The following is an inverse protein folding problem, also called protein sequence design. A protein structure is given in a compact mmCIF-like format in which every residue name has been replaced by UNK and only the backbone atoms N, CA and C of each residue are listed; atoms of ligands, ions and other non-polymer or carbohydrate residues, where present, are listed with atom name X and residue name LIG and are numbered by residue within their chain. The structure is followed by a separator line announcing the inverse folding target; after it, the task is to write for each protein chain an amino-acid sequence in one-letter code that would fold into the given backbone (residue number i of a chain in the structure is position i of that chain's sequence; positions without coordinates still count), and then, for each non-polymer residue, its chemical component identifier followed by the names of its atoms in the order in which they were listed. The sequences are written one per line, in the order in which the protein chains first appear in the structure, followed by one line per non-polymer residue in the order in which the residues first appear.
data_IF_854952679873
#
_entry.id   IF_854952679873
#
_cell.length_a   1.000
_cell.length_b   1.000
_cell.length_c   1.000
_cell.angle_alpha   90.00
_cell.angle_beta   90.00
_cell.angle_gamma   90.00
#
_symmetry.space_group_name_H-M   'P 1'
#
loop_
_entity.id
_entity.type
_entity.pdbx_description
1 polymer ?
#
# COMPACT_ATOMS: atom_id res chain seq x y z
N UNK A 1 -15.08 17.77 -3.31
CA UNK A 1 -14.71 17.43 -4.43
C UNK A 1 -15.88 18.13 -5.75
N UNK A 2 -16.08 18.60 -7.03
CA UNK A 2 -16.58 18.99 -7.49
C UNK A 2 -17.03 17.58 -8.76
N UNK A 3 -18.48 17.69 -9.21
CA UNK A 3 -18.57 16.66 -9.75
C UNK A 3 -17.66 16.19 -11.10
N UNK A 4 -17.46 17.05 -11.42
CA UNK A 4 -16.18 16.76 -12.79
C UNK A 4 -15.09 15.95 -12.10
N UNK A 5 -14.33 16.45 -11.13
CA UNK A 5 -13.29 15.50 -10.84
C UNK A 5 -13.50 14.18 -10.52
N UNK A 6 -14.71 13.75 -10.37
CA UNK A 6 -15.22 12.37 -9.77
C UNK A 6 -15.49 11.39 -10.75
N UNK A 7 -15.69 12.43 -12.28
CA UNK A 7 -15.58 11.82 -13.94
C UNK A 7 -14.90 11.86 -14.35
N UNK A 8 -13.77 12.60 -14.29
CA UNK A 8 -12.39 12.22 -14.61
C UNK A 8 -11.69 10.99 -14.00
N UNK A 9 -11.65 11.01 -12.24
CA UNK A 9 -11.28 10.00 -12.22
C UNK A 9 -11.90 8.47 -12.91
N UNK A 10 -13.22 8.44 -13.03
CA UNK A 10 -14.03 7.45 -13.48
C UNK A 10 -13.48 7.33 -15.09
N UNK A 11 -13.28 7.91 -15.59
CA UNK A 11 -13.09 8.23 -17.28
C UNK A 11 -11.97 7.16 -17.93
N UNK A 12 -11.66 6.35 -17.08
CA UNK A 12 -9.91 5.67 -17.58
C UNK A 12 -9.71 4.78 -18.09
N UNK A 13 -8.93 4.73 -19.02
CA UNK A 13 -9.30 3.49 -20.23
C UNK A 13 -9.07 2.02 -20.14
N UNK A 14 -8.72 1.91 -18.22
CA UNK A 14 -8.33 0.85 -17.73
C UNK A 14 -9.13 0.52 -16.19
N UNK A 15 -9.11 -0.64 -15.65
CA UNK A 15 -10.00 -0.65 -15.21
C UNK A 15 -9.03 -0.82 -13.72
N UNK A 16 -9.50 -0.68 -12.58
CA UNK A 16 -9.00 -0.49 -11.30
C UNK A 16 -9.75 -1.39 -10.74
N UNK A 17 -9.29 -2.57 -9.71
CA UNK A 17 -9.95 -3.21 -9.04
C UNK A 17 -9.71 -2.61 -7.36
N UNK A 18 -10.58 -2.86 -6.93
CA UNK A 18 -10.65 -2.55 -5.20
C UNK A 18 -11.20 -3.53 -4.70
N UNK A 19 -10.54 -4.28 -3.51
CA UNK A 19 -11.20 -5.13 -2.91
C UNK A 19 -10.59 -4.73 -0.87
N UNK A 20 -11.74 -4.90 -0.17
CA UNK A 20 -11.37 -4.67 1.31
C UNK A 20 -10.92 -5.73 1.70
N UNK A 21 -9.34 -5.39 2.45
CA UNK A 21 -8.72 -6.28 2.87
C UNK A 21 -9.73 -7.11 4.79
N UNK A 22 -9.80 -8.46 5.15
CA UNK A 22 -10.35 -8.71 6.48
C UNK A 22 -9.24 -8.04 7.41
N UNK A 23 -8.65 -6.95 7.38
CA UNK A 23 -7.86 -6.17 8.47
C UNK A 23 -8.12 -5.16 8.86
N UNK A 24 -8.04 -4.95 10.16
CA UNK A 24 -8.08 -3.59 10.54
C UNK A 24 -6.91 -2.85 11.41
N UNK A 25 -6.58 -1.15 10.21
CA UNK A 25 -5.65 -0.51 10.71
C UNK A 25 -5.53 0.88 11.55
N UNK A 26 -5.05 1.42 12.30
CA UNK A 26 -5.17 2.82 12.85
C UNK A 26 -5.18 3.59 11.88
N UNK A 27 -6.50 4.70 12.59
CA UNK A 27 -6.19 5.81 11.73
C UNK A 27 -6.23 6.81 13.06
N UNK A 28 -6.23 8.15 12.44
CA UNK A 28 -6.39 9.29 13.21
C UNK A 28 -7.37 10.38 12.18
N UNK A 29 -8.28 10.52 12.83
CA UNK A 29 -9.27 11.37 12.25
C UNK A 29 -10.08 12.63 13.36
N UNK A 30 -9.35 13.63 13.25
CA UNK A 30 -9.49 14.38 14.14
C UNK A 30 -9.05 14.31 15.01
N UNK A 31 -9.48 14.14 16.70
CA UNK A 31 -9.08 14.20 17.78
C UNK A 31 -9.34 12.78 18.20
N UNK A 32 -9.75 11.67 17.85
CA UNK A 32 -10.12 10.73 17.92
C UNK A 32 -8.59 9.39 17.14
N UNK A 33 -8.43 8.47 17.76
CA UNK A 33 -7.64 7.48 17.00
C UNK A 33 -9.01 6.27 17.23
N UNK A 34 -8.52 5.79 15.23
CA UNK A 34 -10.18 4.97 15.15
C UNK A 34 -9.29 3.46 14.67
N UNK A 35 -9.77 2.13 14.81
CA UNK A 35 -9.67 0.82 13.76
C UNK A 35 -10.86 0.78 12.94
N UNK A 36 -10.27 0.63 11.82
CA UNK A 36 -10.88 0.44 10.90
C UNK A 36 -10.43 0.20 9.41
N UNK A 37 -10.80 -0.59 8.85
CA UNK A 37 -10.58 -1.28 7.25
C UNK A 37 -9.40 -1.18 6.36
N UNK A 38 -8.75 -1.64 5.10
CA UNK A 38 -7.85 -1.03 4.13
C UNK A 38 -8.03 -1.63 3.52
N UNK A 39 -8.05 -0.52 2.49
CA UNK A 39 -8.80 -1.07 1.03
C UNK A 39 -7.46 -1.30 -0.14
N UNK A 40 -7.49 -2.41 -0.67
CA UNK A 40 -6.52 -2.85 -1.67
C UNK A 40 -6.82 -2.78 -2.64
N UNK A 41 -6.04 -1.87 -3.65
CA UNK A 41 -6.04 -1.24 -5.06
C UNK A 41 -5.14 -2.27 -5.70
N UNK A 42 -5.45 -2.62 -7.01
CA UNK A 42 -5.04 -3.70 -8.11
C UNK A 42 -5.24 -3.35 -9.52
N UNK A 43 -4.03 -3.06 -10.57
CA UNK A 43 -4.53 -3.07 -11.65
C UNK A 43 -3.35 -3.81 -12.37
N UNK A 44 -4.00 -4.13 -13.93
CA UNK A 44 -3.02 -4.90 -14.94
C UNK A 44 -2.43 -3.82 -15.72
N UNK A 45 -2.02 -2.98 -15.06
CA UNK A 45 -1.52 -1.56 -15.99
C UNK A 45 0.24 -1.74 -15.91
N UNK A 46 1.31 -1.41 -16.81
CA UNK A 46 2.52 -1.43 -16.67
C UNK A 46 2.65 -0.21 -18.11
N UNK A 47 2.87 1.26 -17.61
CA UNK A 47 3.44 1.33 -16.28
C UNK A 47 2.21 1.48 -15.33
N UNK A 48 2.59 1.35 -13.82
CA UNK A 48 1.71 1.41 -13.04
C UNK A 48 0.86 3.01 -13.19
N UNK A 49 0.06 2.98 -12.57
CA UNK A 49 -0.48 4.72 -12.97
C UNK A 49 -0.87 5.34 -11.60
N UNK A 50 0.82 5.15 -11.13
CA UNK A 50 0.98 5.45 -9.73
C UNK A 50 -0.11 6.63 -8.92
N UNK A 51 0.04 8.10 -10.01
CA UNK A 51 -0.53 9.66 -10.17
C UNK A 51 -1.92 9.64 -9.49
N UNK A 52 -2.94 8.80 -10.18
CA UNK A 52 -4.18 7.90 -10.21
C UNK A 52 -4.19 7.00 -9.25
N UNK A 53 -3.86 6.06 -8.60
CA UNK A 53 -3.60 6.08 -7.60
C UNK A 53 -3.45 6.73 -6.03
N UNK A 54 -2.59 7.16 -6.28
CA UNK A 54 -1.93 8.22 -5.08
C UNK A 54 -3.73 9.45 -4.91
N UNK A 55 -4.05 9.90 -5.86
CA UNK A 55 -5.60 10.46 -6.14
C UNK A 55 -6.54 9.30 -5.17
N UNK A 56 -6.44 8.27 -5.64
CA UNK A 56 -7.78 7.31 -4.72
C UNK A 56 -7.39 7.17 -3.44
N UNK A 57 -6.01 6.90 -3.06
CA UNK A 57 -5.62 6.74 -1.87
C UNK A 57 -6.57 8.16 -1.14
N UNK A 58 -6.05 9.11 -1.40
CA UNK A 58 -6.54 10.68 -0.90
C UNK A 58 -8.11 10.59 -0.60
N UNK A 59 -8.78 9.97 -1.59
CA UNK A 59 -10.10 10.44 -2.06
C UNK A 59 -11.24 9.18 -1.15
N UNK A 60 -10.30 8.20 -1.31
CA UNK A 60 -11.37 6.93 -0.65
C UNK A 60 -11.72 6.95 0.71
N UNK A 61 -10.26 7.69 1.74
CA UNK A 61 -10.75 7.91 2.88
C UNK A 61 -11.73 8.51 3.26
N UNK A 62 -11.44 9.84 2.73
CA UNK A 62 -12.33 10.94 3.11
C UNK A 62 -13.98 11.11 2.74
N UNK A 63 -14.20 9.95 1.97
CA UNK A 63 -15.64 9.24 1.73
C UNK A 63 -16.33 8.42 2.49
N UNK A 64 -15.11 7.44 2.84
CA UNK A 64 -15.63 6.02 3.41
C UNK A 64 -14.61 5.97 4.88
N UNK A 65 -15.19 6.78 5.71
CA UNK A 65 -15.04 6.63 7.11
C UNK A 65 -14.73 5.35 7.93
N UNK A 66 -14.84 4.64 7.31
CA UNK A 66 -15.03 2.85 7.55
C UNK A 66 -13.61 2.46 7.01
N UNK A 67 -12.85 3.03 6.20
CA UNK A 67 -11.29 2.91 5.54
C UNK A 67 -10.15 4.19 6.06
N UNK A 68 -9.74 3.20 6.73
CA UNK A 68 -8.28 3.94 7.33
C UNK A 68 -6.76 3.72 6.78
N UNK A 69 -6.75 2.91 5.44
CA UNK A 69 -5.50 3.12 4.73
C UNK A 69 -5.95 2.74 3.50
N UNK A 70 -5.10 2.80 2.43
CA UNK A 70 -5.50 2.39 0.97
C UNK A 70 -3.90 2.09 0.92
N UNK A 71 -4.25 0.68 0.26
CA UNK A 71 -2.67 -0.01 0.07
C UNK A 71 -2.60 -0.58 -1.83
N UNK A 72 -1.64 -0.45 -2.65
CA UNK A 72 -1.54 -1.02 -3.61
C UNK A 72 -1.04 -2.33 -3.59
N UNK A 73 -1.58 -3.10 -4.26
CA UNK A 73 -1.18 -4.82 -4.29
C UNK A 73 -0.68 -4.97 -5.92
N UNK A 74 0.89 -5.07 -5.41
CA UNK A 74 1.96 -5.99 -7.33
C UNK A 74 1.56 -6.94 -7.82
N UNK A 75 1.25 -7.34 -8.73
CA UNK A 75 1.17 -8.18 -9.21
C UNK A 75 -0.18 -8.11 -10.50
N UNK A 76 -0.83 -8.91 -10.45
CA UNK A 76 -1.86 -9.12 -11.67
C UNK A 76 -3.35 -8.45 -10.51
N UNK A 77 -4.02 -8.28 -11.34
CA UNK A 77 -5.81 -7.85 -10.01
C UNK A 77 -6.36 -8.87 -9.40
N UNK A 78 -6.52 -8.54 -8.35
CA UNK A 78 -7.00 -9.19 -7.62
C UNK A 78 -8.51 -9.02 -7.60
N UNK A 79 -9.11 -9.67 -8.53
CA UNK A 79 -10.32 -9.86 -8.52
C UNK A 79 -11.37 -10.75 -7.91
N UNK A 80 -10.87 -11.63 -6.93
CA UNK A 80 -12.18 -11.99 -5.95
C UNK A 80 -12.09 -11.84 -4.53
N UNK A 81 -12.83 -11.67 -3.34
CA UNK A 81 -12.91 -11.27 -2.37
C UNK A 81 -11.73 -12.28 -1.26
N UNK A 82 -11.13 -11.22 -0.46
CA UNK A 82 -10.16 -12.09 -0.02
C UNK A 82 -11.09 -12.23 1.71
N UNK A 83 -11.51 -13.55 2.19
CA UNK A 83 -12.41 -13.50 3.10
C UNK A 83 -11.51 -14.13 4.77
N UNK A 84 -10.53 -14.08 4.10
CA UNK A 84 -9.27 -15.11 4.75
C UNK A 84 -8.17 -14.71 5.51
N UNK A 85 -8.08 -14.56 6.72
CA UNK A 85 -6.46 -14.35 7.28
C UNK A 85 -5.66 -15.60 7.29
N UNK A 86 -4.48 -15.16 7.23
CA UNK A 86 -3.84 -16.05 8.16
C UNK A 86 -3.31 -15.52 9.53
N UNK A 87 -3.35 -16.86 10.83
CA UNK A 87 -3.97 -16.10 12.07
C UNK A 87 -1.96 -16.21 12.38
N UNK A 88 -2.18 -14.66 12.36
CA UNK A 88 -0.44 -14.65 12.51
C UNK A 88 -0.46 -13.73 14.16
N UNK A 89 0.67 -14.33 14.71
CA UNK A 89 0.91 -13.75 16.02
C UNK A 89 2.24 -13.61 16.36
N UNK A 90 2.33 -12.64 17.28
CA UNK A 90 3.89 -12.48 17.80
C UNK A 90 5.01 -13.55 18.37
N UNK A 91 5.09 -14.37 17.71
CA UNK A 91 6.43 -15.22 18.01
C UNK A 91 7.40 -14.96 17.31
N UNK A 92 8.56 -15.50 18.13
CA UNK A 92 10.19 -15.76 17.24
C UNK A 92 10.18 -15.87 15.91
N UNK A 93 9.37 -17.32 15.10
CA UNK A 93 9.10 -17.15 13.76
C UNK A 93 9.20 -15.86 13.00
N UNK A 94 7.53 -15.71 13.37
CA UNK A 94 7.27 -14.34 12.43
C UNK A 94 7.71 -12.79 12.59
N UNK A 95 8.25 -12.72 13.57
CA UNK A 95 9.39 -11.50 13.59
C UNK A 95 10.65 -11.99 12.94
N UNK A 96 11.41 -12.75 13.08
CA UNK A 96 12.37 -13.20 11.55
C UNK A 96 12.14 -12.70 10.43
N UNK A 97 10.76 -13.11 9.86
CA UNK A 97 10.52 -13.09 8.88
C UNK A 97 10.67 -11.16 8.58
N UNK A 98 9.70 -10.49 9.21
CA UNK A 98 9.44 -9.35 9.17
C UNK A 98 11.13 -8.44 9.39
N UNK A 99 11.94 -8.95 10.36
CA UNK A 99 13.34 -8.64 10.21
C UNK A 99 14.07 -8.59 9.14
N UNK A 100 13.57 -9.91 8.24
CA UNK A 100 14.41 -10.40 6.87
C UNK A 100 13.73 -9.24 5.80
N UNK A 101 12.26 -8.76 5.76
CA UNK A 101 11.76 -8.38 4.92
C UNK A 101 12.02 -6.95 5.19
N UNK A 102 12.02 -6.22 6.25
CA UNK A 102 12.70 -5.04 7.20
C UNK A 102 14.05 -4.81 6.44
N UNK A 103 14.72 -5.61 6.57
CA UNK A 103 16.36 -5.18 5.60
C UNK A 103 16.54 -5.17 4.10
N UNK A 104 15.61 -6.31 3.83
CA UNK A 104 15.55 -6.20 2.37
C UNK A 104 15.29 -4.61 1.47
N UNK A 105 13.75 -4.41 2.16
CA UNK A 105 13.39 -3.28 2.13
C UNK A 105 14.52 -1.74 2.51
N UNK A 106 15.22 -2.15 3.06
CA UNK A 106 15.84 -1.09 3.64
C UNK A 106 17.01 -0.97 2.89
N UNK A 107 17.70 -1.97 2.37
CA UNK A 107 18.49 -2.26 1.39
C UNK A 107 18.34 -1.69 -0.10
N UNK A 108 17.34 -1.88 -0.46
CA UNK A 108 16.55 -1.31 -1.60
C UNK A 108 16.56 -0.15 -1.74
N UNK A 109 16.40 0.82 -0.40
CA UNK A 109 15.84 2.22 -0.24
C UNK A 109 17.21 2.61 -0.76
N UNK A 110 18.19 2.22 -0.03
CA UNK A 110 19.51 2.43 0.25
C UNK A 110 20.26 2.46 -1.71
N UNK A 111 19.39 2.03 -2.22
CA UNK A 111 20.17 1.35 -3.91
C UNK A 111 21.08 0.39 -3.26
N UNK A 112 20.91 -0.59 -3.08
CA UNK A 112 21.50 -1.71 -2.95
C UNK A 112 20.74 -2.51 -3.28
N UNK A 113 21.65 -3.98 -4.01
CA UNK A 113 21.06 -5.25 -4.10
C UNK A 113 21.10 -6.16 -2.64
N UNK A 114 20.47 -7.38 -2.74
CA UNK A 114 20.26 -8.41 -1.79
C UNK A 114 21.94 -8.63 -1.34
N UNK A 115 22.82 -8.95 -2.33
CA UNK A 115 24.14 -9.39 -2.00
C UNK A 115 25.13 -7.99 -1.03
N UNK A 116 24.00 -6.48 -1.15
CA UNK A 116 24.93 -5.65 -0.37
C UNK A 116 25.54 -4.57 -1.64
N UNK A 117 25.94 -5.28 -2.63
CA UNK A 117 26.16 -3.98 -3.80
C UNK A 117 25.75 -3.40 -4.58
N UNK A 118 26.18 -2.31 -4.95
CA UNK A 118 25.21 -0.77 -5.28
C UNK A 118 24.58 -1.48 -6.92
N UNK A 119 23.56 -1.26 -6.69
CA UNK A 119 22.58 -0.98 -7.83
C UNK A 119 22.84 0.39 -8.59
N UNK A 120 23.15 -0.05 -9.99
CA UNK A 120 22.99 1.25 -10.54
C UNK A 120 22.22 1.72 -11.23
N UNK A 121 20.58 0.77 -11.20
CA UNK A 121 19.48 1.18 -11.97
C UNK A 121 18.76 2.02 -10.40
N UNK A 122 18.89 1.91 -9.19
CA UNK A 122 18.35 2.19 -8.31
C UNK A 122 18.49 3.06 -7.57
N UNK A 123 18.19 4.76 -7.27
CA UNK A 123 18.59 5.69 -6.52
C UNK A 123 18.48 5.57 -4.99
N UNK A 124 19.38 6.34 -4.38
CA UNK A 124 19.84 6.62 -2.86
C UNK A 124 18.88 7.53 -2.13
N UNK A 125 17.49 6.87 -1.63
CA UNK A 125 16.68 7.64 -1.09
C UNK A 125 16.94 8.09 0.35
N UNK A 126 17.70 7.79 1.19
CA UNK A 126 18.05 7.98 2.26
C UNK A 126 17.96 9.31 2.83
N UNK A 127 18.02 10.31 2.37
CA UNK A 127 17.83 11.44 2.03
C UNK A 127 16.37 11.92 1.63
N UNK A 128 15.72 11.59 1.29
CA UNK A 128 14.23 11.59 0.66
C UNK A 128 13.03 11.29 1.34
N UNK A 129 13.37 9.89 2.06
CA UNK A 129 12.81 9.53 2.55
C UNK A 129 13.01 9.08 4.27
N UNK A 130 11.97 9.65 5.08
CA UNK A 130 12.14 10.00 6.46
C UNK A 130 11.89 8.34 7.35
N UNK A 131 11.11 7.77 7.07
CA UNK A 131 10.53 6.68 7.59
C UNK A 131 10.01 5.56 6.78
N UNK A 132 10.36 4.30 6.29
CA UNK A 132 9.71 3.06 6.09
C UNK A 132 9.30 2.24 6.86
N UNK A 133 8.61 1.92 7.16
CA UNK A 133 7.64 1.29 8.32
C UNK A 133 6.87 -0.26 7.10
N UNK A 134 7.74 -1.66 7.54
CA UNK A 134 7.04 -2.65 6.89
C UNK A 134 6.26 -3.46 8.23
N UNK A 135 5.31 -4.10 7.84
CA UNK A 135 4.34 -4.73 8.12
C UNK A 135 4.08 -5.88 8.10
N UNK A 136 2.93 -6.90 8.86
CA UNK A 136 2.51 -7.94 8.19
C UNK A 136 1.21 -7.92 8.35
#
# INVERSE_FOLDING_TARGET
MSGWEISELLSQPFTIHSTLLPIKSVGVQGDGRSYSYVAALSCDQDPIPWQLLSRYANVIPKLLHNINRVVYVFGGPVLYPITTITPTFLNAFTVKILQEADHLATEALYGRRIDGSRDPDLEDLRKKVQQVCIFF
#
